data_IF_392573274574
#
_entry.id   IF_392573274574
#
_cell.length_a   1.000
_cell.length_b   1.000
_cell.length_c   1.000
_cell.angle_alpha   90.00
_cell.angle_beta   90.00
_cell.angle_gamma   90.00
#
_symmetry.space_group_name_H-M   'P 1'
#
loop_
_entity.id
_entity.type
_entity.pdbx_description
1 polymer ?
#
# COMPACT_ATOMS: atom_id res chain seq x y z
N UNK A 1 -28.02 -29.26 5.60
CA UNK A 1 -26.63 -29.54 6.31
C UNK A 1 -25.66 -28.42 5.94
N UNK A 2 -25.07 -27.52 6.76
CA UNK A 2 -23.91 -26.83 6.53
C UNK A 2 -22.71 -27.51 6.91
N UNK A 3 -21.69 -28.08 5.99
CA UNK A 3 -20.41 -28.90 6.14
C UNK A 3 -19.59 -27.67 6.33
N UNK A 4 -18.72 -28.18 7.61
CA UNK A 4 -18.15 -27.05 7.90
C UNK A 4 -16.56 -27.52 6.78
N UNK A 5 -16.72 -26.67 6.47
CA UNK A 5 -15.57 -25.89 5.20
C UNK A 5 -14.51 -25.06 6.11
N UNK A 6 -13.30 -25.69 5.65
CA UNK A 6 -11.72 -24.30 5.49
C UNK A 6 -11.40 -25.23 6.61
N UNK A 7 -10.36 -24.29 7.02
CA UNK A 7 -9.34 -24.29 8.01
C UNK A 7 -8.94 -23.05 8.52
N UNK A 8 -8.53 -22.78 9.97
CA UNK A 8 -7.70 -21.50 10.32
C UNK A 8 -6.80 -21.54 10.16
N UNK A 9 -5.77 -20.58 9.72
CA UNK A 9 -4.10 -20.39 9.67
C UNK A 9 -3.61 -19.45 10.82
N UNK A 10 -3.52 -20.03 11.38
CA UNK A 10 -2.72 -19.57 12.47
C UNK A 10 -1.87 -18.52 12.72
N UNK A 11 -0.76 -18.57 11.55
CA UNK A 11 -0.14 -17.77 11.46
C UNK A 11 0.09 -17.52 10.25
N UNK A 12 -1.39 -16.63 9.93
CA UNK A 12 -1.22 -15.60 8.69
C UNK A 12 -0.85 -14.29 9.14
N UNK A 13 -0.27 -13.97 8.29
CA UNK A 13 0.64 -12.49 8.26
C UNK A 13 -0.94 -11.76 7.59
N UNK A 14 -0.91 -10.69 8.49
CA UNK A 14 -1.87 -9.28 8.66
C UNK A 14 -1.23 -8.24 7.84
N UNK A 15 -1.58 -7.45 6.92
CA UNK A 15 -0.97 -6.88 6.81
C UNK A 15 -1.97 -5.04 6.82
N UNK A 16 -1.05 -3.97 7.16
CA UNK A 16 -2.25 -2.94 6.78
C UNK A 16 -2.22 -2.55 5.70
N UNK A 17 -3.69 -2.11 5.24
CA UNK A 17 -3.99 -2.21 3.81
C UNK A 17 -3.86 -0.24 3.34
N UNK A 18 -2.89 0.05 2.47
CA UNK A 18 -3.10 1.45 1.96
C UNK A 18 -3.64 1.27 0.64
N UNK A 19 -3.94 2.28 0.13
CA UNK A 19 -4.62 2.24 -1.07
C UNK A 19 -3.91 3.56 -2.15
N UNK A 20 -4.29 3.39 -3.64
CA UNK A 20 -3.38 4.67 -3.85
C UNK A 20 -4.13 6.07 -3.63
N UNK A 21 -5.68 6.06 -3.38
CA UNK A 21 -6.62 7.06 -2.93
C UNK A 21 -5.80 7.89 -1.78
N UNK A 22 -5.39 6.99 -1.35
CA UNK A 22 -4.86 7.67 0.40
C UNK A 22 -3.38 8.52 0.28
N UNK A 23 -2.63 7.70 -0.40
CA UNK A 23 -1.79 8.16 -0.73
C UNK A 23 -1.70 9.73 -1.68
N UNK A 24 -2.50 9.74 -2.42
CA UNK A 24 -2.63 11.31 -2.84
C UNK A 24 -2.44 12.60 -2.42
N UNK A 25 -2.33 12.69 -1.30
CA UNK A 25 -2.09 13.45 0.03
C UNK A 25 -0.88 13.83 -0.19
N UNK A 26 0.03 13.39 -0.75
CA UNK A 26 1.43 13.42 -0.85
C UNK A 26 1.71 14.02 -2.12
N UNK A 27 3.15 15.15 -1.82
CA UNK A 27 3.57 15.37 -2.75
C UNK A 27 4.47 14.55 -3.51
N UNK A 28 4.22 14.89 -5.18
CA UNK A 28 5.55 14.55 -5.99
C UNK A 28 6.93 14.54 -5.11
N UNK A 29 7.04 13.49 -5.75
CA UNK A 29 9.00 12.58 -5.12
C UNK A 29 8.94 13.03 -3.72
N UNK A 30 7.57 12.44 -3.14
CA UNK A 30 7.86 12.14 -1.80
C UNK A 30 8.52 10.70 -1.72
N UNK A 31 9.14 10.55 -0.81
CA UNK A 31 9.51 9.17 0.03
C UNK A 31 8.57 8.80 1.18
N UNK A 32 7.94 7.93 0.43
CA UNK A 32 6.62 7.40 1.18
C UNK A 32 7.21 6.02 2.00
N UNK A 33 7.64 5.93 3.37
CA UNK A 33 8.02 5.21 4.36
C UNK A 33 7.29 4.93 5.25
N UNK A 34 6.77 3.37 5.68
CA UNK A 34 6.75 2.90 7.44
C UNK A 34 5.92 4.63 8.13
N UNK A 35 7.10 4.66 9.01
CA UNK A 35 7.28 5.80 9.35
C UNK A 35 5.90 6.84 8.98
N UNK A 36 6.48 8.19 7.59
CA UNK A 36 5.62 8.71 7.29
C UNK A 36 4.12 8.28 6.98
N UNK A 37 3.62 7.24 6.92
CA UNK A 37 2.45 6.53 6.57
C UNK A 37 2.18 6.80 8.06
N UNK A 38 2.65 6.49 9.25
CA UNK A 38 1.79 6.29 10.72
C UNK A 38 1.97 7.82 11.35
N UNK A 39 2.83 8.78 11.03
CA UNK A 39 2.95 10.39 11.28
C UNK A 39 1.49 11.04 10.83
N UNK A 40 1.52 10.97 9.20
CA UNK A 40 -0.04 11.14 8.70
C UNK A 40 -1.60 10.57 8.56
N UNK A 41 -1.29 9.71 9.85
CA UNK A 41 -2.13 8.60 10.89
C UNK A 41 -2.79 7.67 9.34
N UNK A 42 -2.00 7.29 7.96
CA UNK A 42 -2.75 6.43 6.88
C UNK A 42 -2.96 4.89 7.73
N UNK A 43 -1.79 5.31 9.02
CA UNK A 43 -1.69 3.32 9.46
C UNK A 43 -1.73 3.74 11.10
N UNK A 44 -2.43 2.56 11.54
CA UNK A 44 -3.09 2.92 13.13
C UNK A 44 -1.51 2.77 13.35
N UNK A 45 -0.55 1.52 13.17
CA UNK A 45 1.20 1.38 13.97
C UNK A 45 1.69 0.86 12.89
N UNK A 46 3.06 0.32 13.32
CA UNK A 46 3.99 0.21 12.66
C UNK A 46 4.18 -1.65 12.79
N UNK A 47 3.29 -2.24 13.83
CA UNK A 47 3.59 -3.54 14.12
C UNK A 47 3.38 -4.37 13.21
N UNK A 48 2.75 -3.89 12.04
CA UNK A 48 2.00 -5.18 11.09
C UNK A 48 2.81 -4.48 9.87
N UNK A 49 3.01 -5.21 8.59
CA UNK A 49 4.19 -5.04 6.97
C UNK A 49 2.89 -4.34 6.75
N UNK A 50 2.70 -3.04 5.79
CA UNK A 50 2.14 -2.36 4.64
C UNK A 50 2.16 -2.75 3.27
N UNK A 51 0.91 -3.00 2.88
CA UNK A 51 0.50 -3.35 1.58
C UNK A 51 -0.30 -2.95 1.05
N UNK A 52 0.09 -2.21 -0.21
CA UNK A 52 0.05 -0.89 -0.99
C UNK A 52 -1.12 -1.95 -2.29
N UNK A 53 -2.21 -1.02 -2.30
CA UNK A 53 -3.31 -1.41 -3.18
C UNK A 53 -3.93 -0.66 -4.13
N UNK A 54 -4.07 -1.00 -5.83
CA UNK A 54 -4.21 -0.27 -6.43
C UNK A 54 -6.10 0.43 -6.55
N UNK A 55 -6.63 1.04 -5.35
CA UNK A 55 -7.70 1.50 -5.43
C UNK A 55 -7.86 2.44 -5.63
N UNK A 56 -8.84 3.47 -6.66
CA UNK A 56 -8.91 4.71 -6.85
C UNK A 56 -8.19 4.99 -7.52
N UNK A 57 -8.21 6.45 -7.58
CA UNK A 57 -7.14 6.87 -9.13
C UNK A 57 -6.19 7.47 -8.18
N UNK A 58 -4.84 7.34 -8.65
CA UNK A 58 -3.40 7.92 -8.81
C UNK A 58 -2.29 9.54 -9.54
N UNK A 59 -2.26 10.14 -9.53
CA UNK A 59 -1.50 11.34 -10.35
C UNK A 59 -0.64 11.23 -9.97
N UNK A 60 0.14 11.07 -8.84
CA UNK A 60 1.22 11.62 -8.20
C UNK A 60 2.37 10.48 -8.63
N UNK A 61 3.34 11.19 -8.04
CA UNK A 61 4.97 10.89 -8.18
C UNK A 61 5.31 10.08 -7.43
N UNK A 62 5.60 9.24 -6.69
CA UNK A 62 6.23 9.03 -5.10
C UNK A 62 7.21 7.95 -5.35
N UNK A 63 7.93 7.83 -3.99
CA UNK A 63 9.12 6.98 -3.98
C UNK A 63 8.79 6.25 -2.73
N UNK A 64 8.27 4.79 -3.08
CA UNK A 64 8.07 4.02 -1.75
C UNK A 64 8.81 2.96 -1.20
N UNK A 65 9.14 2.87 -0.31
CA UNK A 65 10.46 2.09 0.40
C UNK A 65 9.66 1.38 1.63
N UNK A 66 10.18 0.27 1.93
CA UNK A 66 10.09 -0.80 2.88
C UNK A 66 8.83 -1.13 3.15
N UNK A 67 7.71 -1.58 1.86
CA UNK A 67 6.37 -1.92 1.36
C UNK A 67 5.82 -2.76 0.82
N UNK A 68 5.15 -3.30 0.93
CA UNK A 68 4.94 -4.45 -0.08
C UNK A 68 3.60 -3.88 -1.09
N UNK A 69 3.42 -4.21 -2.28
CA UNK A 69 3.00 -3.58 -3.40
C UNK A 69 2.06 -4.63 -4.05
N UNK A 70 0.86 -4.35 -4.36
CA UNK A 70 -0.05 -5.33 -5.20
C UNK A 70 0.88 -5.44 -6.87
N UNK A 71 0.61 -5.75 -7.76
CA UNK A 71 1.22 -6.09 -9.17
C UNK A 71 0.72 -5.03 -9.67
N UNK A 72 -0.48 -4.93 -9.94
CA UNK A 72 -1.34 -3.44 -10.28
C UNK A 72 -0.87 -2.36 -9.84
N UNK A 73 -0.29 -1.89 -8.42
CA UNK A 73 0.07 -1.15 -8.04
C UNK A 73 1.31 -0.52 -8.14
N UNK A 74 1.88 -1.31 -8.05
CA UNK A 74 3.53 -0.80 -8.73
C UNK A 74 3.33 -0.52 -10.14
N UNK A 75 2.56 -1.17 -11.24
CA UNK A 75 2.30 -0.78 -12.38
C UNK A 75 1.98 0.46 -12.90
N UNK A 76 0.84 1.15 -11.73
CA UNK A 76 0.65 2.58 -12.12
C UNK A 76 1.79 3.58 -11.50
N UNK A 77 2.48 2.91 -10.16
CA UNK A 77 3.83 3.72 -9.78
C UNK A 77 4.63 3.82 -10.63
N UNK A 78 5.36 2.91 -11.16
CA UNK A 78 6.23 2.30 -12.40
C UNK A 78 5.64 3.61 -13.43
N UNK A 79 4.31 3.65 -13.97
CA UNK A 79 4.30 4.21 -14.68
C UNK A 79 3.90 5.82 -14.98
N UNK A 80 4.01 6.27 -13.32
CA UNK A 80 4.02 7.76 -13.56
C UNK A 80 5.56 8.18 -13.42
N UNK A 81 5.68 7.05 -12.80
CA UNK A 81 7.72 7.59 -12.48
C UNK A 81 8.33 7.66 -14.17
N UNK A 82 8.16 6.81 -14.68
CA UNK A 82 8.71 6.57 -16.38
C UNK A 82 8.14 7.82 -17.31
N UNK A 83 7.05 8.34 -16.86
CA UNK A 83 6.31 9.85 -17.68
C UNK A 83 7.44 11.15 -17.69
N UNK A 84 8.18 10.68 -17.36
CA UNK A 84 9.47 12.22 -17.58
C UNK A 84 10.84 11.80 -18.61
N UNK A 85 10.69 11.10 -20.13
CA UNK A 85 11.61 10.96 -21.13
C UNK A 85 10.63 11.66 -22.17
#
# INVERSE_FOLDING_TARGET
QNSKRGFHNFNQVKYHIVNLKDLEIFENGTLVTKELLLKKKIIKNDKLPVKILSKGEFTKKIIVQDCKMSQKAKDIIDKNDNSNT
#
